data_IF_698635466795
#
_entry.id   IF_698635466795
#
_cell.length_a   1.000
_cell.length_b   1.000
_cell.length_c   1.000
_cell.angle_alpha   90.00
_cell.angle_beta   90.00
_cell.angle_gamma   90.00
#
_symmetry.space_group_name_H-M   'P 1'
#
loop_
_entity.id
_entity.type
_entity.pdbx_description
1 polymer ?
#
# COMPACT_ATOMS: atom_id res chain seq x y z
N UNK A 1 -16.71 18.73 -10.65
CA UNK A 1 -14.84 19.58 -10.32
C UNK A 1 -14.16 18.66 -10.73
N UNK A 2 -13.33 19.44 -11.17
CA UNK A 2 -11.74 19.23 -11.60
C UNK A 2 -11.07 19.07 -10.19
N UNK A 3 -10.76 17.63 -9.47
CA UNK A 3 -10.21 17.36 -8.45
C UNK A 3 -8.65 17.27 -9.15
N UNK A 4 -7.96 18.16 -8.36
CA UNK A 4 -6.30 18.19 -9.13
C UNK A 4 -5.38 17.20 -8.23
N UNK A 5 -4.59 16.52 -8.69
CA UNK A 5 -3.94 15.69 -7.92
C UNK A 5 -2.59 16.66 -7.08
N UNK A 6 -2.29 16.63 -6.02
CA UNK A 6 -1.23 17.03 -5.13
C UNK A 6 -0.35 16.03 -4.92
N UNK A 7 0.80 16.79 -4.89
CA UNK A 7 2.12 16.34 -4.81
C UNK A 7 1.96 16.45 -3.28
N UNK A 8 2.73 15.26 -2.86
CA UNK A 8 3.05 15.16 -1.57
C UNK A 8 4.28 15.96 -1.11
N UNK A 9 3.90 17.16 -0.05
CA UNK A 9 5.61 17.53 0.10
C UNK A 9 6.89 17.00 0.39
N UNK A 10 7.96 17.43 0.53
CA UNK A 10 8.90 16.33 1.08
C UNK A 10 8.87 16.59 2.67
N UNK A 11 8.69 17.62 3.08
CA UNK A 11 8.21 18.04 4.81
C UNK A 11 7.15 16.78 5.02
N UNK A 12 6.32 16.55 4.57
CA UNK A 12 5.53 15.45 4.77
C UNK A 12 6.25 14.05 4.65
N UNK A 13 6.89 13.68 3.77
CA UNK A 13 7.42 12.68 3.50
C UNK A 13 8.71 12.70 4.71
N UNK A 14 9.50 13.98 4.86
CA UNK A 14 10.16 13.53 6.02
C UNK A 14 9.88 13.01 7.62
N UNK A 15 8.26 13.77 7.64
CA UNK A 15 7.63 13.50 8.51
C UNK A 15 7.27 11.85 8.15
N UNK A 16 7.09 11.16 7.66
CA UNK A 16 7.01 10.08 7.31
C UNK A 16 8.21 9.41 8.03
N UNK A 17 9.34 9.91 7.62
CA UNK A 17 10.68 9.41 7.95
C UNK A 17 11.05 9.26 9.69
N UNK A 18 10.26 9.76 10.03
CA UNK A 18 9.92 9.86 11.44
C UNK A 18 9.65 8.87 12.07
N UNK A 19 8.18 8.37 11.47
CA UNK A 19 7.31 7.02 12.12
C UNK A 19 8.40 5.99 11.75
N UNK A 20 8.76 5.74 10.96
CA UNK A 20 9.74 4.82 10.29
C UNK A 20 10.80 4.59 11.58
N UNK A 21 11.37 5.44 11.97
CA UNK A 21 12.30 5.57 12.91
C UNK A 21 11.52 5.41 14.41
N UNK A 22 10.45 5.99 14.59
CA UNK A 22 9.87 5.69 15.77
C UNK A 22 9.57 3.52 15.44
N UNK A 23 9.33 3.61 14.55
CA UNK A 23 8.68 1.77 14.78
C UNK A 23 10.05 1.37 15.12
N UNK A 24 10.99 1.48 13.79
CA UNK A 24 12.62 0.95 14.54
C UNK A 24 13.07 0.67 16.18
N UNK A 25 13.64 2.09 16.66
CA UNK A 25 13.17 2.29 18.02
C UNK A 25 12.31 1.18 18.69
N UNK A 26 11.20 1.35 18.67
CA UNK A 26 10.14 0.26 19.45
C UNK A 26 10.58 -0.67 19.25
N UNK A 27 10.91 -1.77 18.24
CA UNK A 27 11.31 -3.07 18.03
C UNK A 27 12.65 -3.41 18.87
N UNK A 28 13.94 -2.39 18.86
CA UNK A 28 15.06 -2.40 18.98
C UNK A 28 14.96 -2.37 20.18
N UNK A 29 14.35 -1.24 21.08
CA UNK A 29 14.04 -1.48 22.89
C UNK A 29 13.29 -2.55 23.17
N UNK A 30 12.51 -3.39 22.71
CA UNK A 30 12.09 -4.82 22.47
C UNK A 30 13.25 -5.90 22.54
N UNK A 31 14.27 -5.95 22.23
CA UNK A 31 15.17 -6.51 21.01
C UNK A 31 14.51 -7.76 20.28
N UNK A 32 13.42 -6.47 19.79
CA UNK A 32 13.12 -7.89 18.96
C UNK A 32 13.21 -7.48 17.01
N UNK A 33 13.40 -8.77 16.09
CA UNK A 33 13.50 -8.23 14.62
C UNK A 33 12.17 -8.55 13.87
N UNK A 34 11.73 -7.50 13.90
CA UNK A 34 10.31 -7.59 13.25
C UNK A 34 10.28 -8.34 11.79
N UNK A 35 9.44 -9.32 11.66
CA UNK A 35 9.02 -9.70 10.06
C UNK A 35 7.99 -9.63 9.43
N UNK A 36 7.82 -8.92 8.48
CA UNK A 36 6.98 -9.04 7.16
C UNK A 36 6.59 -9.92 6.89
N UNK A 37 5.32 -10.05 5.85
CA UNK A 37 4.94 -10.78 4.83
C UNK A 37 3.84 -10.12 4.16
N UNK A 38 4.58 -9.61 2.57
CA UNK A 38 3.69 -9.24 2.02
C UNK A 38 3.13 -9.98 0.78
N UNK A 39 2.21 -9.91 0.64
CA UNK A 39 1.17 -10.37 -0.50
C UNK A 39 0.69 -10.13 -1.12
N UNK A 40 0.98 -9.32 -2.49
CA UNK A 40 0.58 -8.93 -3.72
C UNK A 40 -0.08 -9.57 -4.69
N UNK A 41 -1.73 -9.55 -4.50
CA UNK A 41 -2.93 -10.09 -6.03
C UNK A 41 -3.01 -8.77 -6.65
N UNK A 42 -2.71 -8.52 -7.78
CA UNK A 42 -3.07 -7.46 -8.50
C UNK A 42 -2.32 -7.34 -10.02
N UNK A 43 -2.65 -5.93 -10.13
CA UNK A 43 -2.06 -5.83 -11.49
C UNK A 43 -0.36 -5.37 -11.22
N UNK A 44 0.21 -4.88 -12.17
CA UNK A 44 2.03 -4.23 -11.92
C UNK A 44 2.14 -3.17 -11.43
N UNK A 45 0.88 -1.95 -10.94
CA UNK A 45 1.04 -1.04 -10.04
C UNK A 45 0.84 -2.01 -8.74
N UNK A 46 0.23 -2.71 -8.62
CA UNK A 46 0.24 -3.51 -6.69
C UNK A 46 1.38 -3.81 -6.47
N UNK A 47 2.03 -4.29 -8.02
CA UNK A 47 3.31 -4.79 -7.38
C UNK A 47 4.82 -3.42 -7.28
N UNK A 48 4.43 -2.74 -8.21
CA UNK A 48 5.05 -1.43 -7.73
C UNK A 48 4.73 -1.08 -6.16
N UNK A 49 3.44 -0.96 -5.79
CA UNK A 49 3.04 -0.15 -4.62
C UNK A 49 3.44 -1.18 -3.77
N UNK A 50 3.74 -2.76 -3.61
CA UNK A 50 4.31 -3.71 -3.03
C UNK A 50 6.07 -3.44 -2.42
N UNK A 51 6.50 -3.10 -4.01
CA UNK A 51 7.89 -2.94 -3.41
C UNK A 51 7.85 -1.73 -3.05
N UNK A 52 7.04 -0.29 -2.65
CA UNK A 52 7.72 0.66 -1.81
C UNK A 52 7.03 0.25 -0.29
N UNK A 53 6.19 -0.38 -0.38
CA UNK A 53 5.44 -0.88 1.35
C UNK A 53 6.47 -1.33 2.16
N UNK A 54 7.28 -2.91 0.81
CA UNK A 54 8.50 -3.36 1.00
C UNK A 54 9.68 -2.19 1.93
N UNK A 55 10.01 -0.92 0.87
CA UNK A 55 10.85 -0.57 0.85
C UNK A 55 10.85 0.57 2.43
N UNK A 56 9.60 0.91 3.00
CA UNK A 56 9.34 1.48 3.98
C UNK A 56 9.59 1.00 5.25
N UNK A 57 9.06 -0.61 4.93
CA UNK A 57 9.77 -1.44 6.03
C UNK A 57 10.51 -1.82 6.21
N UNK A 58 11.52 -1.77 5.11
CA UNK A 58 12.96 -2.15 5.51
C UNK A 58 13.90 -0.79 6.06
N UNK A 59 13.65 0.21 5.57
CA UNK A 59 13.81 1.33 6.65
C UNK A 59 13.24 1.74 8.22
N UNK A 60 12.33 0.74 8.49
CA UNK A 60 11.38 0.33 9.90
C UNK A 60 12.51 -0.28 10.59
N UNK A 61 13.09 -1.42 9.82
CA UNK A 61 13.75 -2.30 10.21
C UNK A 61 13.33 -3.86 10.17
N UNK A 62 12.18 -3.69 9.35
CA UNK A 62 11.41 -5.29 9.03
C UNK A 62 12.35 -6.34 8.57
N UNK A 63 12.60 -7.33 8.79
CA UNK A 63 12.89 -8.51 7.69
C UNK A 63 11.83 -9.19 7.13
N UNK A 64 11.77 -9.68 5.62
CA UNK A 64 10.83 -10.62 5.06
C UNK A 64 10.60 -11.80 4.90
N UNK A 65 9.31 -12.37 4.62
CA UNK A 65 9.36 -14.39 4.98
C UNK A 65 7.85 -14.41 3.65
N UNK A 66 7.98 -15.30 3.18
CA UNK A 66 6.70 -15.73 2.30
C UNK A 66 5.59 -16.35 3.36
N UNK A 67 6.09 -16.89 4.41
CA UNK A 67 5.09 -17.59 5.48
C UNK A 67 3.94 -16.46 6.50
N UNK A 68 3.20 -16.29 6.03
CA UNK A 68 2.39 -14.97 7.15
C UNK A 68 2.37 -16.13 8.23
N UNK A 69 2.78 -17.18 8.98
CA UNK A 69 3.00 -17.66 10.02
C UNK A 69 3.75 -17.30 10.83
N UNK A 70 4.89 -16.72 10.22
CA UNK A 70 6.03 -16.33 10.70
C UNK A 70 6.36 -14.76 11.02
N UNK A 71 5.53 -14.41 10.48
CA UNK A 71 5.65 -12.70 10.38
C UNK A 71 4.81 -11.68 11.46
N UNK A 72 5.64 -11.06 11.93
CA UNK A 72 4.92 -9.79 12.68
C UNK A 72 3.85 -8.78 12.37
N UNK A 73 4.11 -8.97 11.37
CA UNK A 73 3.23 -7.78 9.89
C UNK A 73 2.92 -8.75 8.67
N UNK A 74 1.36 -8.50 8.61
CA UNK A 74 1.05 -9.78 7.19
C UNK A 74 -0.21 -8.40 5.98
N UNK A 75 1.00 -7.67 4.99
CA UNK A 75 0.13 -7.22 4.31
C UNK A 75 -0.39 -7.63 2.93
N UNK A 76 -2.08 -7.95 2.39
CA UNK A 76 -2.74 -7.89 1.69
C UNK A 76 -2.95 -6.84 0.59
N UNK A 77 -1.82 -6.86 -0.01
CA UNK A 77 -2.04 -5.52 -1.27
C UNK A 77 -3.03 -5.91 -2.53
N UNK A 78 -4.03 -5.24 -2.61
CA UNK A 78 -5.14 -6.09 -3.42
C UNK A 78 -5.74 -5.10 -4.70
N UNK A 79 -5.91 -6.05 -5.49
CA UNK A 79 -6.83 -5.14 -6.91
C UNK A 79 -8.52 -5.27 -6.70
N UNK A 80 -8.72 -4.16 -7.49
CA UNK A 80 -10.55 -3.95 -7.20
C UNK A 80 -10.58 -4.60 -8.59
N UNK A 81 -9.70 -4.86 -9.80
CA UNK A 81 -10.10 -4.90 -11.19
C UNK A 81 -10.55 -6.45 -11.86
N UNK A 82 -10.10 -7.39 -10.84
CA UNK A 82 -10.30 -8.86 -10.97
C UNK A 82 -11.15 -9.37 -9.33
N UNK A 83 -12.10 -9.91 -9.95
CA UNK A 83 -13.31 -10.28 -9.62
C UNK A 83 -12.42 -12.01 -8.17
N UNK A 84 -11.96 -12.93 -8.85
CA UNK A 84 -11.32 -13.50 -8.36
C UNK A 84 -9.85 -13.54 -7.39
N UNK A 85 -9.43 -12.11 -7.62
CA UNK A 85 -8.52 -11.03 -6.38
C UNK A 85 -9.29 -11.30 -5.30
N UNK A 86 -10.45 -10.32 -4.71
CA UNK A 86 -11.62 -10.41 -3.95
C UNK A 86 -11.88 -12.05 -3.33
N UNK A 87 -12.27 -13.19 -3.81
CA UNK A 87 -12.55 -14.12 -3.37
C UNK A 87 -10.90 -14.66 -2.24
N UNK A 88 -9.84 -14.73 -3.69
CA UNK A 88 -9.11 -14.86 -2.72
C UNK A 88 -8.52 -14.10 -1.49
N UNK A 89 -8.75 -12.98 -1.50
CA UNK A 89 -8.33 -11.87 -0.26
C UNK A 89 -9.18 -12.19 0.81
N UNK A 90 -10.61 -12.81 0.48
CA UNK A 90 -11.30 -12.53 1.48
C UNK A 90 -11.08 -14.09 2.40
N UNK A 91 -10.33 -15.44 1.27
CA UNK A 91 -10.22 -16.29 1.92
C UNK A 91 -8.90 -16.43 2.39
N UNK A 92 -7.84 -15.53 2.01
CA UNK A 92 -6.58 -15.37 3.16
C UNK A 92 -6.92 -14.69 4.14
N UNK A 93 -7.79 -13.61 4.30
CA UNK A 93 -8.44 -12.80 5.55
C UNK A 93 -8.77 -13.91 6.31
N UNK A 94 -9.62 -15.09 5.88
CA UNK A 94 -10.29 -16.19 6.65
C UNK A 94 -9.05 -17.00 7.10
N UNK A 95 -8.11 -17.16 6.65
CA UNK A 95 -6.73 -17.99 7.07
C UNK A 95 -6.24 -17.14 8.45
N UNK A 96 -5.91 -15.98 8.46
CA UNK A 96 -4.96 -15.44 8.73
C UNK A 96 -5.86 -15.17 10.33
N UNK A 97 -7.35 -15.40 10.14
CA UNK A 97 -7.71 -15.35 11.68
C UNK A 97 -6.87 -16.75 13.15
N UNK A 98 -6.69 -17.37 12.08
CA UNK A 98 -6.04 -18.57 12.56
C UNK A 98 -4.35 -18.21 13.43
N UNK A 99 -3.76 -17.60 12.54
CA UNK A 99 -2.65 -17.04 12.61
C UNK A 99 -2.19 -15.89 13.60
N UNK A 100 -3.69 -14.95 13.80
CA UNK A 100 -3.56 -13.93 14.98
C UNK A 100 -3.71 -14.48 15.98
N UNK A 101 -4.97 -16.11 16.23
CA UNK A 101 -5.33 -16.32 17.60
C UNK A 101 -3.86 -17.25 17.85
N UNK A 102 -3.09 -17.54 17.13
CA UNK A 102 -1.29 -17.93 17.71
C UNK A 102 -0.76 -16.94 18.07
N UNK A 103 -0.09 -15.88 17.19
CA UNK A 103 0.02 -14.38 17.43
C UNK A 103 -0.70 -13.82 17.71
N UNK A 104 -0.73 -13.08 19.19
CA UNK A 104 -2.09 -11.83 19.34
C UNK A 104 -1.59 -10.21 18.62
N UNK A 105 -0.11 -10.49 18.81
CA UNK A 105 0.24 -8.64 18.41
C UNK A 105 0.41 -9.06 16.70
N UNK A 106 0.78 -10.09 15.82
CA UNK A 106 1.03 -9.73 14.61
C UNK A 106 -0.62 -8.94 14.23
N UNK A 107 0.08 -7.68 13.08
CA UNK A 107 -0.42 -6.68 12.59
C UNK A 107 -1.18 -7.66 10.77
N UNK A 108 -2.62 -7.41 11.29
CA UNK A 108 -2.78 -7.29 9.35
C UNK A 108 -3.52 -6.75 8.65
N UNK A 109 -2.97 -6.58 7.76
CA UNK A 109 -3.33 -4.86 7.19
C UNK A 109 -3.85 -5.60 5.77
N UNK A 110 -5.14 -4.82 5.46
CA UNK A 110 -5.41 -5.03 3.89
C UNK A 110 -5.46 -3.62 2.87
N UNK A 111 -4.78 -3.66 2.18
CA UNK A 111 -4.30 -2.22 1.01
C UNK A 111 -4.48 -2.32 -0.24
N UNK A 112 -4.15 -1.15 -1.36
CA UNK A 112 -4.94 -1.26 -2.68
C UNK A 112 -6.00 -0.80 -2.73
N UNK A 113 -6.28 -1.08 -4.16
CA UNK A 113 -7.62 -0.37 -4.84
C UNK A 113 -8.45 -1.12 -4.51
N UNK A 114 -8.46 -2.67 -3.96
CA UNK A 114 -10.04 -3.36 -3.49
C UNK A 114 -10.58 -2.72 -2.20
N UNK A 115 -8.97 -2.28 -1.30
CA UNK A 115 -9.58 -1.45 0.11
C UNK A 115 -9.72 -0.40 0.36
N UNK A 116 -10.13 0.24 -1.31
CA UNK A 116 -11.14 1.35 -1.26
C UNK A 116 -12.16 1.46 -1.63
N UNK A 117 -12.81 0.52 -2.31
CA UNK A 117 -13.98 0.16 -2.02
C UNK A 117 -14.88 0.29 -1.19
N UNK A 118 -15.81 1.40 -0.80
CA UNK A 118 -16.58 1.29 0.34
C UNK A 118 -17.11 -0.25 0.92
N UNK A 119 -17.68 -0.51 -0.25
CA UNK A 119 -18.34 -1.92 -0.24
C UNK A 119 -17.53 -3.16 0.66
N UNK A 120 -16.34 -3.34 0.31
CA UNK A 120 -14.90 -4.06 0.83
C UNK A 120 -14.48 -3.83 2.41
N UNK A 121 -14.42 -2.00 2.56
CA UNK A 121 -13.52 -1.61 3.75
C UNK A 121 -15.19 -2.13 4.88
N UNK A 122 -15.99 -1.56 4.45
CA UNK A 122 -17.62 -1.92 5.64
C UNK A 122 -17.55 -3.41 5.79
N UNK A 123 -17.39 -4.64 4.78
CA UNK A 123 -17.45 -5.66 4.73
C UNK A 123 -16.11 -6.60 5.80
N UNK A 124 -14.64 -5.64 5.61
CA UNK A 124 -13.68 -5.56 6.47
C UNK A 124 -14.55 -5.89 7.88
N UNK A 125 -14.35 -3.82 7.77
CA UNK A 125 -14.94 -3.35 9.40
C UNK A 125 -16.44 -4.65 10.35
N UNK A 126 -17.06 -5.23 9.70
CA UNK A 126 -18.21 -6.10 10.32
C UNK A 126 -17.58 -7.09 10.60
N UNK A 127 -17.03 -7.97 9.39
CA UNK A 127 -17.07 -9.46 9.62
C UNK A 127 -15.55 -9.70 9.58
N UNK A 128 -14.17 -9.03 9.32
CA UNK A 128 -13.03 -9.18 9.42
C UNK A 128 -12.51 -8.93 11.12
N UNK A 129 -13.20 -8.83 12.20
CA UNK A 129 -12.35 -8.18 13.46
C UNK A 129 -11.14 -8.02 13.74
N UNK A 130 -9.89 -9.41 12.72
CA UNK A 130 -8.86 -9.47 13.07
C UNK A 130 -7.61 -8.29 12.18
N UNK A 131 -8.63 -7.82 10.84
CA UNK A 131 -7.63 -6.73 10.48
C UNK A 131 -7.41 -5.52 10.98
N UNK A 132 -6.32 -5.17 11.19
CA UNK A 132 -6.10 -4.41 12.30
C UNK A 132 -5.68 -3.13 11.50
N UNK A 133 -5.54 -2.67 9.97
CA UNK A 133 -5.09 -1.50 9.19
C UNK A 133 -5.56 -2.20 8.00
N UNK A 134 -6.15 -0.45 7.68
CA UNK A 134 -7.32 -1.13 6.15
C UNK A 134 -6.95 0.72 5.03
N UNK A 135 -6.19 0.51 4.25
CA UNK A 135 -6.10 1.80 3.62
C UNK A 135 -5.47 1.66 2.17
N UNK A 136 -6.28 2.42 1.46
CA UNK A 136 -6.50 3.10 -0.03
C UNK A 136 -5.10 3.31 -0.85
N UNK A 137 -4.80 3.10 -2.21
CA UNK A 137 -3.46 3.32 -2.89
C UNK A 137 -3.35 5.10 -2.55
N UNK A 138 -4.43 6.46 -2.32
CA UNK A 138 -3.95 7.19 -1.93
C UNK A 138 -3.10 7.72 -0.59
N UNK A 139 -3.13 6.81 0.36
CA UNK A 139 -3.07 6.72 1.61
C UNK A 139 -1.43 6.10 1.49
N UNK A 140 -0.94 5.22 0.78
CA UNK A 140 0.15 4.24 0.67
C UNK A 140 1.26 5.18 1.74
N UNK A 141 1.65 6.45 0.75
CA UNK A 141 2.50 6.84 1.55
C UNK A 141 2.63 7.68 3.07
N UNK A 142 1.60 7.40 3.63
CA UNK A 142 1.33 7.30 4.87
C UNK A 142 1.43 6.45 5.83
N UNK A 143 1.96 5.31 5.06
CA UNK A 143 1.72 3.64 5.96
C UNK A 143 2.64 4.04 6.84
N UNK A 144 3.45 4.41 7.24
CA UNK A 144 4.53 4.25 8.24
C UNK A 144 3.38 5.04 9.28
N UNK A 145 3.22 6.60 9.11
CA UNK A 145 2.38 7.06 10.57
C UNK A 145 0.90 5.51 10.89
N UNK A 146 0.22 5.28 9.96
CA UNK A 146 -1.34 4.60 9.71
C UNK A 146 -0.10 3.02 10.62
N UNK A 147 0.69 2.46 10.15
CA UNK A 147 1.44 1.69 11.05
C UNK A 147 1.98 1.96 12.51
N UNK A 148 2.10 2.80 13.20
CA UNK A 148 2.64 3.46 14.07
C UNK A 148 1.44 3.66 14.92
N UNK A 149 -0.16 3.97 14.19
CA UNK A 149 -1.19 4.49 15.07
C UNK A 149 -1.71 3.01 15.25
N UNK A 150 -1.73 2.14 14.80
CA UNK A 150 -1.83 0.46 15.00
C UNK A 150 -0.47 0.48 16.49
N UNK A 151 -0.22 0.17 16.02
CA UNK A 151 1.01 -0.28 17.32
C UNK A 151 0.98 0.63 18.67
N UNK A 152 0.74 1.75 18.41
CA UNK A 152 0.70 3.09 19.58
C UNK A 152 -0.49 2.76 20.59
N UNK A 153 -1.81 2.71 19.30
CA UNK A 153 -2.93 2.95 20.15
C UNK A 153 -3.89 1.45 20.46
N UNK A 154 -3.05 0.53 19.73
CA UNK A 154 -3.94 -1.21 19.70
C UNK A 154 -5.16 -0.95 19.40
N UNK A 155 -5.52 0.05 18.61
CA UNK A 155 -7.14 0.06 17.52
C UNK A 155 -7.03 -0.30 16.21
N UNK A 156 -7.82 -0.72 15.52
CA UNK A 156 -8.36 -0.60 13.99
C UNK A 156 -8.07 0.65 13.65
N UNK A 157 -7.21 0.68 12.29
CA UNK A 157 -7.25 1.86 11.31
C UNK A 157 -7.61 1.71 10.19
N UNK A 158 -8.82 2.31 9.81
CA UNK A 158 -9.10 2.67 8.48
C UNK A 158 -9.08 4.48 7.79
N UNK A 159 -8.21 4.36 6.81
CA UNK A 159 -7.46 4.94 5.77
C UNK A 159 -8.04 5.26 4.63
N UNK A 160 -9.29 4.84 4.43
CA UNK A 160 -10.14 4.99 3.21
C UNK A 160 -10.84 5.82 2.49
N UNK A 161 -10.89 6.83 3.41
CA UNK A 161 -11.69 8.20 3.21
C UNK A 161 -10.96 9.17 1.56
N UNK A 162 -11.20 9.55 1.06
CA UNK A 162 -11.10 10.16 0.23
C UNK A 162 -10.07 11.73 0.29
N UNK A 163 -8.73 11.19 0.91
CA UNK A 163 -7.42 12.15 0.00
C UNK A 163 -7.76 11.50 -1.48
N UNK A 164 -8.29 12.26 -2.05
CA UNK A 164 -8.30 12.25 -3.55
C UNK A 164 -6.60 13.31 -4.32
N UNK A 165 -6.12 12.13 -4.45
CA UNK A 165 -5.39 12.22 -6.03
C UNK A 165 -3.77 12.63 -5.37
N UNK A 166 -3.70 12.26 -4.14
CA UNK A 166 -2.53 12.56 -3.60
C UNK A 166 -1.07 11.79 -3.88
N UNK A 167 -0.16 12.00 -4.94
CA UNK A 167 0.96 11.32 -5.31
C UNK A 167 1.96 11.56 -4.70
N UNK A 168 3.11 10.82 -4.02
CA UNK A 168 4.15 10.63 -3.31
C UNK A 168 5.27 10.01 -4.22
N UNK A 169 6.06 11.02 -4.40
CA UNK A 169 7.64 10.45 -4.99
C UNK A 169 8.39 10.35 -4.33
N UNK A 170 9.53 9.70 -4.41
CA UNK A 170 10.82 9.58 -3.67
C UNK A 170 10.70 8.35 -2.25
N UNK A 171 9.29 8.17 -2.72
CA UNK A 171 9.16 6.72 -1.64
C UNK A 171 10.30 5.65 -1.79
N UNK A 172 11.03 4.94 -0.94
CA UNK A 172 11.88 3.77 -0.99
C UNK A 172 11.27 2.90 -1.45
N UNK A 173 12.13 1.93 -2.10
CA UNK A 173 11.64 0.48 -3.10
C UNK A 173 12.47 -0.65 -2.81
N UNK A 174 12.33 -1.23 -2.48
CA UNK A 174 12.74 -2.91 -2.25
C UNK A 174 12.74 -3.59 -3.38
N UNK A 175 13.46 -3.69 -4.76
CA UNK A 175 13.22 -4.63 -5.75
C UNK A 175 13.70 -6.12 -5.49
N UNK A 176 12.95 -7.38 -6.17
CA UNK A 176 13.07 -8.21 -6.23
C UNK A 176 14.75 -8.31 -6.82
N UNK A 177 15.75 -9.66 -6.44
CA UNK A 177 16.72 -9.83 -7.43
C UNK A 177 16.35 -10.37 -8.90
N UNK A 178 16.86 -9.45 -9.62
CA UNK A 178 16.51 -9.98 -11.05
C UNK A 178 16.37 -8.71 -12.48
N UNK A 179 16.19 -8.89 -13.16
CA UNK A 179 16.77 -7.78 -14.60
C UNK A 179 15.60 -6.76 -14.69
N UNK A 180 14.07 -6.98 -14.20
CA UNK A 180 12.82 -6.69 -14.14
C UNK A 180 13.05 -5.94 -12.86
N UNK A 181 12.80 -3.89 -13.09
CA UNK A 181 12.21 -2.83 -12.54
C UNK A 181 10.58 -2.37 -13.09
N UNK A 182 10.24 -1.87 -11.73
CA UNK A 182 8.32 -1.05 -12.15
C UNK A 182 8.77 -0.04 -12.20
N UNK A 183 8.42 0.83 -12.29
CA UNK A 183 8.55 2.40 -12.38
C UNK A 183 7.22 2.92 -12.78
N UNK A 184 6.59 3.08 -11.61
CA UNK A 184 5.66 4.24 -11.88
C UNK A 184 5.71 5.48 -12.95
N UNK A 185 5.29 5.74 -13.82
CA UNK A 185 5.40 6.62 -14.64
C UNK A 185 4.01 7.85 -14.48
N UNK A 186 2.99 7.42 -14.39
CA UNK A 186 1.77 8.09 -14.83
C UNK A 186 0.77 7.17 -14.07
N UNK A 187 -0.39 8.09 -12.95
CA UNK A 187 -1.04 7.47 -11.99
C UNK A 187 -2.94 8.10 -12.71
N UNK A 188 -3.72 7.56 -12.77
CA UNK A 188 -5.06 7.33 -13.27
C UNK A 188 -5.13 7.13 -14.45
N UNK A 189 -6.61 7.64 -14.96
CA UNK A 189 -6.76 7.42 -16.26
C UNK A 189 -8.32 8.52 -16.55
N UNK A 190 -7.93 8.98 -17.67
CA UNK A 190 -9.44 10.22 -18.73
C UNK A 190 -9.84 9.56 -19.06
N UNK A 191 -9.79 8.29 -19.47
CA UNK A 191 -10.60 7.44 -20.87
C UNK A 191 -11.49 7.03 -20.10
N UNK A 192 -12.88 7.52 -19.92
CA UNK A 192 -14.17 7.03 -19.32
C UNK A 192 -14.56 5.97 -20.33
N UNK A 193 -13.82 4.46 -20.46
CA UNK A 193 -14.13 3.43 -21.22
C UNK A 193 -14.82 2.80 -20.25
N UNK A 194 -16.56 2.00 -20.68
CA UNK A 194 -17.83 1.72 -20.12
C UNK A 194 -17.48 0.83 -19.43
N UNK A 195 -16.02 -0.22 -19.29
CA UNK A 195 -16.20 -1.52 -18.51
C UNK A 195 -15.07 -1.23 -17.60
N UNK A 196 -14.26 0.11 -17.39
CA UNK A 196 -12.87 0.71 -16.69
C UNK A 196 -13.79 0.98 -15.88
N UNK A 197 -13.00 0.31 -14.65
CA UNK A 197 -13.10 0.89 -12.97
C UNK A 197 -11.91 2.26 -12.41
N UNK A 198 -10.97 2.15 -13.11
CA UNK A 198 -9.63 3.30 -13.30
C UNK A 198 -9.49 4.72 -12.88
N UNK A 199 -10.93 5.05 -13.59
CA UNK A 199 -11.17 6.50 -13.26
C UNK A 199 -11.91 7.10 -12.15
N UNK A 200 -12.66 6.02 -11.52
CA UNK A 200 -13.33 5.94 -10.56
C UNK A 200 -12.47 5.19 -9.27
N UNK A 201 -11.61 4.93 -9.09
CA UNK A 201 -10.51 4.98 -8.54
C UNK A 201 -8.97 5.63 -8.15
N UNK A 202 -8.69 5.75 -9.09
CA UNK A 202 -7.18 6.68 -9.66
C UNK A 202 -7.42 7.87 -9.83
N UNK A 203 -8.40 8.48 -10.56
CA UNK A 203 -8.90 9.78 -10.36
C UNK A 203 -8.16 10.30 -11.65
N UNK A 204 -8.01 11.61 -12.18
CA UNK A 204 -7.30 12.23 -13.00
C UNK A 204 -5.79 11.64 -13.68
N UNK A 205 -5.50 11.96 -14.77
CA UNK A 205 -4.07 11.74 -14.84
C UNK A 205 -2.88 12.71 -14.82
N UNK A 206 -2.09 11.89 -14.08
CA UNK A 206 -0.89 12.65 -13.72
C UNK A 206 0.79 11.84 -14.45
N UNK A 207 1.51 12.37 -15.17
CA UNK A 207 2.69 12.32 -15.89
C UNK A 207 3.13 12.17 -14.41
N UNK A 208 4.23 11.45 -14.10
CA UNK A 208 5.40 11.68 -12.56
C UNK A 208 6.66 12.20 -13.61
N UNK A 209 6.86 11.80 -15.43
CA UNK A 209 7.81 12.54 -15.59
C UNK A 209 7.43 14.18 -16.63
N UNK A 210 8.70 15.34 -16.43
CA UNK A 210 8.59 16.27 -16.96
C UNK A 210 8.12 15.75 -18.39
N UNK A 211 7.64 16.25 -18.90
CA UNK A 211 7.02 16.69 -20.11
C UNK A 211 7.55 17.60 -20.46
N UNK A 212 9.10 17.51 -21.29
CA UNK A 212 10.12 18.89 -21.54
C UNK A 212 9.52 19.34 -23.44
N UNK A 213 8.83 18.38 -23.91
CA UNK A 213 8.16 18.97 -25.23
C UNK A 213 6.78 18.44 -25.27
N UNK A 214 5.65 19.28 -26.33
CA UNK A 214 4.31 19.16 -26.12
C UNK A 214 4.23 18.26 -27.46
N UNK A 215 4.84 17.65 -28.36
CA UNK A 215 4.72 17.31 -29.64
C UNK A 215 4.96 16.09 -30.25
N UNK A 216 5.48 14.58 -29.40
CA UNK A 216 5.53 13.66 -29.76
C UNK A 216 5.27 12.73 -28.39
N UNK A 217 3.97 11.63 -28.39
CA UNK A 217 3.69 10.92 -27.60
C UNK A 217 5.07 9.53 -27.84
N UNK A 218 6.37 9.86 -27.71
CA UNK A 218 7.29 8.69 -28.05
C UNK A 218 8.20 8.61 -26.54
N UNK A 219 8.32 7.51 -25.44
CA UNK A 219 9.30 7.61 -24.76
C UNK A 219 10.34 6.97 -24.78
N UNK A 220 10.93 7.90 -25.05
CA UNK A 220 12.38 7.39 -24.63
C UNK A 220 13.08 6.93 -23.28
N UNK A 221 13.42 5.69 -22.93
CA UNK A 221 13.71 6.00 -21.73
C UNK A 221 15.52 5.27 -22.39
N UNK A 222 16.26 6.20 -22.02
CA UNK A 222 18.00 6.35 -21.68
C UNK A 222 18.01 5.46 -20.06
N UNK A 223 18.79 4.06 -20.53
CA UNK A 223 19.09 3.63 -19.41
C UNK A 223 20.44 4.36 -19.41
#
# INVERSE_FOLDING_TARGET
MKRENVLVSEDALARQREFEAKIKEMFTAREAHPVACVDTFGCQQNVADGQKLMGMLADSGFTFTEDPKEADLVILNTCAVREHAEQRVFGNLGILTHTKKENPEQVICLCGCMAQEERVSQRVKESYRHVDLVFGPHALWKFPELLWQVYETRKRVFAVDNEDGTIAEGIPVVREKGVKAWVSIMYGCNNFCSYCIVPYFLLSIRSLLPCTDSHSGFFCLRF
#
